data_IF_369517605552
#
_entry.id   IF_369517605552
#
_cell.length_a   1.000
_cell.length_b   1.000
_cell.length_c   1.000
_cell.angle_alpha   90.00
_cell.angle_beta   90.00
_cell.angle_gamma   90.00
#
_symmetry.space_group_name_H-M   'P 1'
#
loop_
_entity.id
_entity.type
_entity.pdbx_description
1 polymer ?
#
# COMPACT_ATOMS: atom_id res chain seq x y z
N UNK A 1 2.57 -3.60 -13.63
CA UNK A 1 1.72 -4.98 -12.11
C UNK A 1 2.72 -5.34 -11.99
N UNK A 2 2.69 -5.91 -10.84
CA UNK A 2 3.39 -7.22 -9.80
C UNK A 2 2.74 -8.21 -9.56
N UNK A 3 2.29 -9.32 -9.49
CA UNK A 3 1.46 -10.34 -9.26
C UNK A 3 2.70 -11.70 -8.37
N UNK A 4 2.04 -11.66 -7.44
CA UNK A 4 2.65 -12.85 -6.63
C UNK A 4 1.82 -13.93 -6.58
N UNK A 5 1.78 -15.06 -6.84
CA UNK A 5 0.75 -16.25 -7.20
C UNK A 5 1.73 -17.51 -6.84
N UNK A 6 1.47 -18.19 -5.71
CA UNK A 6 2.08 -19.11 -5.70
C UNK A 6 3.73 -19.14 -5.15
N UNK A 7 4.81 -19.45 -5.36
CA UNK A 7 5.94 -19.77 -5.67
C UNK A 7 6.57 -18.56 -6.80
N UNK A 8 5.55 -18.02 -7.76
CA UNK A 8 6.35 -17.07 -8.18
C UNK A 8 5.92 -15.76 -8.96
N UNK A 9 6.58 -14.81 -9.23
CA UNK A 9 7.04 -13.70 -9.49
C UNK A 9 6.92 -13.01 -10.64
N UNK A 10 5.75 -11.84 -11.33
CA UNK A 10 5.70 -11.86 -12.04
C UNK A 10 5.81 -10.10 -12.35
N UNK A 11 6.48 -9.56 -13.20
CA UNK A 11 6.47 -8.48 -13.78
C UNK A 11 5.54 -7.89 -15.14
N UNK A 12 4.52 -7.25 -14.74
CA UNK A 12 4.27 -6.75 -16.37
C UNK A 12 3.98 -5.31 -16.40
N UNK A 13 4.89 -4.79 -17.99
CA UNK A 13 4.02 -3.52 -17.88
C UNK A 13 3.00 -3.68 -19.02
N UNK A 14 1.99 -3.08 -18.40
CA UNK A 14 0.67 -3.04 -18.63
C UNK A 14 0.31 -2.33 -20.21
N UNK A 15 1.51 -1.28 -20.55
CA UNK A 15 1.37 -0.44 -21.52
C UNK A 15 1.92 -0.87 -23.02
N UNK A 16 2.37 -2.06 -22.39
CA UNK A 16 3.28 -3.10 -23.13
C UNK A 16 2.10 -3.96 -23.95
N UNK A 17 0.82 -4.62 -23.69
CA UNK A 17 -0.26 -5.04 -23.88
C UNK A 17 -0.93 -3.74 -25.16
N UNK A 18 -0.36 -2.67 -25.07
CA UNK A 18 -1.22 -2.21 -26.48
C UNK A 18 -2.87 -2.05 -26.56
N UNK A 19 -3.07 -2.56 -25.52
CA UNK A 19 -5.01 -2.60 -24.71
C UNK A 19 -5.59 -1.56 -23.93
N UNK A 20 -6.91 -1.22 -24.64
CA UNK A 20 -7.42 -0.40 -23.50
C UNK A 20 -8.33 -1.23 -22.61
N UNK A 21 -8.11 -2.80 -22.84
CA UNK A 21 -8.57 -3.20 -21.57
C UNK A 21 -7.63 -4.92 -20.94
N UNK A 22 -7.32 -5.02 -20.27
CA UNK A 22 -6.20 -6.44 -19.56
C UNK A 22 -6.98 -7.05 -19.14
N UNK A 23 -7.52 -8.12 -18.95
CA UNK A 23 -7.90 -9.53 -18.88
C UNK A 23 -7.16 -9.98 -18.06
N UNK A 24 -7.09 -10.44 -16.52
CA UNK A 24 -6.45 -11.47 -15.65
C UNK A 24 -7.03 -12.71 -15.15
N UNK A 25 -6.19 -13.86 -15.07
CA UNK A 25 -7.27 -14.57 -14.68
C UNK A 25 -6.73 -16.12 -14.81
N UNK A 26 -7.08 -17.51 -14.92
CA UNK A 26 -6.42 -19.16 -14.40
C UNK A 26 -6.78 -19.44 -15.99
N UNK A 27 -7.16 -18.75 -16.94
CA UNK A 27 -7.16 -19.46 -18.44
C UNK A 27 -6.59 -18.84 -19.17
N UNK A 28 -5.55 -19.53 -19.80
CA UNK A 28 -4.75 -18.92 -20.97
C UNK A 28 -4.95 -18.49 -22.30
N UNK A 29 -6.40 -19.00 -22.84
CA UNK A 29 -7.13 -18.84 -24.12
C UNK A 29 -7.36 -17.31 -23.39
N UNK A 30 -8.28 -17.15 -22.33
CA UNK A 30 -8.69 -15.87 -22.25
C UNK A 30 -8.69 -14.66 -21.41
N UNK A 31 -7.53 -14.73 -21.03
CA UNK A 31 -6.69 -13.75 -20.09
C UNK A 31 -5.12 -13.27 -20.65
N UNK A 32 -5.31 -12.20 -20.88
CA UNK A 32 -3.53 -11.57 -21.21
C UNK A 32 -3.21 -11.66 -20.41
N UNK A 33 -3.17 -11.89 -19.09
CA UNK A 33 -2.24 -12.22 -17.52
C UNK A 33 -2.71 -13.73 -17.54
N UNK A 34 -2.11 -14.35 -17.00
CA UNK A 34 -1.95 -16.00 -16.82
C UNK A 34 -1.63 -15.87 -15.32
N UNK A 35 -2.55 -16.08 -14.13
CA UNK A 35 -2.23 -16.60 -12.87
C UNK A 35 -2.67 -17.81 -12.86
N UNK A 36 -1.80 -19.08 -12.26
CA UNK A 36 -1.86 -20.09 -12.68
C UNK A 36 -2.18 -20.78 -11.57
N UNK A 37 -3.18 -20.30 -10.58
CA UNK A 37 -3.47 -20.81 -9.34
C UNK A 37 -4.73 -21.66 -9.71
N UNK A 38 -5.50 -22.39 -8.74
CA UNK A 38 -6.57 -23.06 -8.27
C UNK A 38 -7.97 -21.81 -7.58
N UNK A 39 -7.24 -20.98 -7.15
CA UNK A 39 -8.23 -19.80 -6.25
C UNK A 39 -8.66 -18.77 -7.08
N UNK A 40 -7.72 -18.91 -8.33
CA UNK A 40 -7.59 -17.73 -9.41
C UNK A 40 -8.92 -18.29 -10.53
N UNK A 41 -10.09 -17.36 -10.49
CA UNK A 41 -10.86 -18.18 -11.78
C UNK A 41 -11.07 -17.95 -13.01
N UNK A 42 -11.17 -18.74 -14.02
CA UNK A 42 -10.83 -18.46 -15.51
C UNK A 42 -10.61 -17.19 -16.03
N UNK A 43 -11.42 -16.38 -15.98
CA UNK A 43 -11.25 -14.87 -15.73
C UNK A 43 -11.89 -14.11 -14.83
N UNK A 44 -11.24 -13.64 -13.73
CA UNK A 44 -10.75 -13.31 -12.17
C UNK A 44 -11.19 -11.86 -12.17
N UNK A 45 -10.65 -10.99 -12.92
CA UNK A 45 -10.62 -9.73 -12.82
C UNK A 45 -10.20 -9.13 -14.19
N UNK A 46 -10.06 -7.76 -14.35
CA UNK A 46 -10.01 -6.88 -15.56
C UNK A 46 -9.58 -5.52 -15.26
N UNK A 47 -8.55 -5.18 -15.89
CA UNK A 47 -8.38 -3.36 -15.82
C UNK A 47 -8.74 -3.02 -17.14
N UNK A 48 -8.77 -1.66 -17.00
CA UNK A 48 -9.77 -1.01 -18.17
C UNK A 48 -8.68 0.42 -17.94
N UNK A 49 -8.43 0.78 -19.08
CA UNK A 49 -7.99 2.19 -19.62
C UNK A 49 -8.46 3.33 -20.50
N UNK A 50 -9.13 4.29 -19.41
CA UNK A 50 -9.88 5.31 -20.56
C UNK A 50 -10.13 6.30 -19.90
N UNK A 51 -9.23 6.98 -20.51
CA UNK A 51 -9.77 8.86 -20.50
C UNK A 51 -8.57 9.35 -19.35
N UNK A 52 -7.62 8.38 -19.90
CA UNK A 52 -6.33 8.71 -19.05
C UNK A 52 -6.23 7.89 -17.51
N UNK A 53 -7.50 7.24 -17.31
CA UNK A 53 -7.22 6.88 -16.03
C UNK A 53 -7.30 5.68 -15.81
N UNK A 54 -7.23 4.45 -14.94
CA UNK A 54 -7.08 3.26 -14.70
C UNK A 54 -8.27 3.02 -13.87
N UNK A 55 -8.91 1.45 -14.47
CA UNK A 55 -10.18 1.05 -13.41
C UNK A 55 -10.04 -0.38 -13.47
N UNK A 56 -10.17 -0.73 -12.10
CA UNK A 56 -9.97 -2.54 -11.88
C UNK A 56 -11.64 -2.80 -11.30
N UNK A 57 -11.13 -3.64 -11.86
CA UNK A 57 -12.49 -4.46 -11.53
C UNK A 57 -13.13 -6.19 -11.48
N UNK A 58 -13.07 -7.03 -10.31
CA UNK A 58 -13.71 -8.26 -10.49
C UNK A 58 -14.83 -8.61 -11.24
N UNK A 59 -14.76 -9.76 -12.25
CA UNK A 59 -15.75 -9.48 -13.25
C UNK A 59 -16.58 -11.01 -12.54
N UNK A 60 -16.72 -11.04 -11.15
CA UNK A 60 -18.02 -12.11 -10.80
C UNK A 60 -16.48 -13.31 -10.29
N UNK A 61 -16.02 -13.33 -9.58
CA UNK A 61 -15.05 -14.08 -9.84
C UNK A 61 -15.51 -15.19 -8.24
N UNK A 62 -15.01 -16.17 -8.27
CA UNK A 62 -15.33 -17.69 -7.04
C UNK A 62 -15.13 -17.08 -5.72
N UNK A 63 -14.00 -16.38 -5.60
CA UNK A 63 -13.58 -16.22 -4.37
C UNK A 63 -13.17 -14.26 -3.95
N UNK A 64 -13.22 -13.96 -5.03
CA UNK A 64 -13.37 -12.52 -4.59
C UNK A 64 -12.14 -11.77 -4.96
N UNK A 65 -12.51 -10.35 -4.89
CA UNK A 65 -11.02 -9.43 -5.23
C UNK A 65 -10.93 -8.56 -3.82
N UNK A 66 -10.21 -8.67 -3.13
CA UNK A 66 -9.63 -7.63 -1.92
C UNK A 66 -9.27 -6.02 -2.44
N UNK A 67 -8.92 -4.88 -2.06
CA UNK A 67 -8.52 -3.99 -1.88
C UNK A 67 -7.79 -3.83 -0.99
N UNK A 68 -6.67 -3.49 -0.65
CA UNK A 68 -6.12 -2.73 0.33
C UNK A 68 -6.30 -1.28 0.65
N UNK A 69 -7.26 -1.18 2.03
CA UNK A 69 -6.90 0.78 1.84
C UNK A 69 -6.45 0.94 3.13
N UNK A 70 -5.12 0.70 3.04
CA UNK A 70 -4.33 1.39 4.60
C UNK A 70 -4.29 0.61 6.00
N UNK A 71 -5.79 -0.03 5.99
CA UNK A 71 -5.35 -0.63 7.42
C UNK A 71 -6.75 -2.18 7.43
N UNK A 72 -7.30 -1.90 6.04
CA UNK A 72 -8.12 -3.66 6.31
C UNK A 72 -8.19 -3.61 4.60
N UNK A 73 -8.43 -5.04 4.16
CA UNK A 73 -8.64 -5.46 2.84
C UNK A 73 -10.33 -4.94 2.72
N UNK A 74 -10.72 -4.45 1.72
CA UNK A 74 -11.85 -4.74 1.37
C UNK A 74 -12.62 -5.14 0.38
N UNK A 75 -13.49 -5.82 0.38
CA UNK A 75 -13.99 -6.56 -0.44
C UNK A 75 -14.64 -5.48 -1.49
N UNK A 76 -13.86 -5.85 -2.90
CA UNK A 76 -14.14 -5.56 -4.31
C UNK A 76 -15.96 -6.04 -4.82
N UNK A 77 -16.76 -5.27 -4.58
CA UNK A 77 -18.47 -5.86 -5.58
C UNK A 77 -18.20 -5.92 -6.74
N UNK A 78 -18.11 -7.60 -6.57
CA UNK A 78 -18.36 -8.07 -8.32
C UNK A 78 -18.91 -7.39 -9.38
N UNK A 79 -18.60 -7.21 -10.95
CA UNK A 79 -18.70 -6.49 -11.78
C UNK A 79 -19.24 -4.87 -11.41
N UNK A 80 -18.60 -4.43 -10.67
CA UNK A 80 -18.13 -2.96 -10.25
C UNK A 80 -16.69 -2.47 -10.78
N UNK A 81 -16.41 -1.65 -11.67
CA UNK A 81 -14.92 -0.93 -11.82
C UNK A 81 -15.03 -0.05 -10.43
N UNK A 82 -13.81 -0.26 -9.88
CA UNK A 82 -13.19 1.03 -9.17
C UNK A 82 -11.84 2.00 -9.98
N UNK A 83 -11.81 3.29 -9.88
CA UNK A 83 -10.87 4.04 -10.81
C UNK A 83 -9.70 4.04 -9.19
N UNK A 84 -8.73 3.70 -10.52
CA UNK A 84 -7.63 3.41 -9.24
C UNK A 84 -6.89 4.90 -8.91
N UNK A 85 -6.95 5.42 -8.12
CA UNK A 85 -6.23 6.36 -7.52
C UNK A 85 -4.86 6.25 -7.51
N UNK A 86 -4.06 7.82 -6.96
CA UNK A 86 -2.62 7.84 -6.82
C UNK A 86 -1.79 6.76 -6.03
N UNK A 87 -0.64 6.30 -6.29
CA UNK A 87 -0.18 5.36 -5.13
C UNK A 87 -0.41 3.81 -5.66
N UNK A 88 0.36 3.09 -5.31
CA UNK A 88 0.02 1.51 -5.43
C UNK A 88 -1.04 1.04 -4.81
N UNK A 89 -2.15 0.47 -5.55
CA UNK A 89 -2.68 -0.61 -4.93
C UNK A 89 -2.62 -2.36 -4.73
N UNK A 90 -3.38 -2.50 -3.94
CA UNK A 90 -2.81 -3.79 -3.70
C UNK A 90 -3.69 -4.79 -3.46
N UNK A 91 -4.03 -5.77 -4.74
CA UNK A 91 -5.11 -6.35 -4.19
C UNK A 91 -4.56 -7.77 -4.08
N UNK A 92 -5.60 -8.43 -3.00
CA UNK A 92 -5.59 -9.94 -2.49
C UNK A 92 -6.42 -10.64 -2.87
N UNK A 93 -6.27 -11.88 -3.45
CA UNK A 93 -7.64 -12.76 -3.96
C UNK A 93 -7.19 -13.65 -2.91
N UNK A 94 -7.57 -14.47 -2.03
CA UNK A 94 -7.65 -15.20 -0.78
C UNK A 94 -8.93 -16.77 -1.70
N UNK A 95 -7.80 -17.72 -1.03
CA UNK A 95 -8.66 -18.93 -0.97
C UNK A 95 -9.91 -18.91 0.31
N UNK A 96 -11.39 -19.25 0.34
CA UNK A 96 -12.06 -19.09 1.12
C UNK A 96 -11.85 -20.42 2.28
N UNK A 97 -10.85 -20.75 2.42
CA UNK A 97 -10.21 -21.79 3.13
C UNK A 97 -9.07 -21.22 3.89
N UNK A 98 -8.83 -19.64 3.25
CA UNK A 98 -7.61 -18.84 4.41
C UNK A 98 -6.19 -19.64 4.44
N UNK A 99 -6.08 -20.65 3.49
CA UNK A 99 -4.36 -21.41 3.59
C UNK A 99 -3.55 -20.42 2.59
N UNK A 100 -2.91 -19.99 3.37
CA UNK A 100 -1.76 -19.09 3.11
C UNK A 100 -0.82 -18.90 1.45
N UNK A 101 -0.40 -20.32 1.02
CA UNK A 101 0.31 -20.92 0.07
C UNK A 101 -0.71 -20.68 -1.64
N UNK A 102 -2.04 -20.40 -0.78
CA UNK A 102 -3.52 -20.64 -2.11
C UNK A 102 -3.94 -18.94 -2.32
N UNK A 103 -3.50 -17.67 -1.55
CA UNK A 103 -3.20 -16.37 -2.19
C UNK A 103 -2.69 -15.79 -3.14
N UNK A 104 -3.27 -14.90 -4.01
CA UNK A 104 -2.42 -14.22 -4.80
C UNK A 104 -2.32 -12.53 -4.34
N UNK A 105 -0.98 -12.06 -4.23
CA UNK A 105 -1.01 -10.69 -4.30
C UNK A 105 -1.10 -9.86 -5.47
N UNK A 106 -1.64 -8.59 -6.41
CA UNK A 106 -1.56 -7.88 -7.13
C UNK A 106 -1.48 -6.58 -6.67
N UNK A 107 0.07 -6.20 -7.40
CA UNK A 107 0.29 -4.90 -6.73
C UNK A 107 0.23 -4.22 -8.26
N UNK A 108 -0.76 -2.76 -8.17
CA UNK A 108 -0.66 -2.12 -9.83
C UNK A 108 0.12 -0.74 -9.26
N UNK A 109 1.13 -0.88 -9.78
CA UNK A 109 2.03 0.04 -9.04
C UNK A 109 1.71 1.88 -10.19
N UNK A 110 1.94 2.64 -9.84
CA UNK A 110 1.67 3.96 -10.62
C UNK A 110 3.17 4.53 -11.33
N UNK A 111 4.40 4.01 -11.07
CA UNK A 111 5.88 4.14 -11.50
C UNK A 111 6.20 3.62 -12.92
N UNK A 112 6.27 4.95 -13.88
CA UNK A 112 6.79 4.57 -15.30
C UNK A 112 8.04 4.06 -15.37
N UNK A 113 8.90 3.62 -13.92
CA UNK A 113 10.08 3.72 -13.88
C UNK A 113 9.82 2.27 -13.68
N UNK A 114 10.89 1.89 -14.07
CA UNK A 114 11.45 -0.15 -13.42
C UNK A 114 11.58 -0.05 -12.00
N UNK A 115 10.21 -1.27 -11.69
CA UNK A 115 9.84 -1.62 -10.74
C UNK A 115 11.01 -1.29 -9.16
N UNK A 116 10.62 -0.21 -8.14
CA UNK A 116 10.85 0.22 -7.20
C UNK A 116 10.76 -0.89 -5.97
N UNK A 117 10.56 -2.30 -6.67
CA UNK A 117 10.81 -3.40 -5.67
C UNK A 117 11.65 -4.04 -6.09
N UNK A 118 12.66 -4.22 -4.81
CA UNK A 118 14.02 -4.91 -4.68
C UNK A 118 13.55 -6.59 -3.88
N UNK A 119 14.63 -7.62 -4.20
CA UNK A 119 14.40 -9.01 -3.92
C UNK A 119 15.50 -8.96 -3.06
N UNK A 120 15.36 -9.89 -2.02
CA UNK A 120 16.70 -10.40 -1.47
C UNK A 120 16.15 -11.69 -1.04
N UNK A 121 17.18 -12.39 -0.89
CA UNK A 121 17.13 -14.25 -0.51
C UNK A 121 17.26 -13.80 1.37
N UNK A 122 16.34 -14.30 2.08
CA UNK A 122 16.34 -14.68 3.18
C UNK A 122 16.94 -15.93 3.74
N UNK A 123 18.15 -16.02 4.14
CA UNK A 123 19.06 -16.98 4.48
C UNK A 123 18.63 -17.12 5.89
N UNK A 124 19.07 -18.43 6.83
CA UNK A 124 18.80 -19.08 7.87
C UNK A 124 19.12 -17.95 9.16
N UNK A 125 18.49 -17.67 10.03
CA UNK A 125 18.71 -16.89 10.75
C UNK A 125 17.88 -15.35 10.52
N UNK A 126 18.74 -14.82 10.94
CA UNK A 126 18.30 -12.92 11.16
C UNK A 126 18.56 -12.10 10.07
N UNK A 127 17.43 -10.98 8.97
CA UNK A 127 17.70 -10.67 8.09
C UNK A 127 17.18 -8.88 8.67
N UNK A 128 17.98 -8.15 9.28
CA UNK A 128 17.73 -6.69 9.71
C UNK A 128 17.28 -5.80 8.91
N UNK A 129 16.42 -5.25 9.24
CA UNK A 129 16.00 -4.15 8.52
C UNK A 129 15.83 -2.98 9.81
N UNK A 130 16.32 -1.83 8.93
CA UNK A 130 16.48 -0.52 9.50
C UNK A 130 17.30 0.43 8.77
N UNK A 131 17.23 2.04 9.29
CA UNK A 131 17.77 2.81 8.99
C UNK A 131 19.69 3.02 8.60
N UNK A 132 19.78 2.04 9.89
CA UNK A 132 21.08 2.48 10.59
C UNK A 132 22.16 1.36 9.32
N UNK A 133 22.91 1.39 9.09
CA UNK A 133 24.25 0.84 7.72
C UNK A 133 24.43 -0.34 8.00
N UNK A 134 24.25 -0.60 9.43
CA UNK A 134 24.71 -2.68 9.91
C UNK A 134 23.51 -3.11 10.16
N UNK A 135 22.66 -2.30 9.10
CA UNK A 135 21.38 -3.82 8.84
C UNK A 135 21.68 -4.50 7.33
N UNK A 136 20.67 -5.62 7.23
CA UNK A 136 20.83 -6.50 6.21
C UNK A 136 20.22 -5.40 5.05
N UNK A 137 19.12 -4.95 5.48
CA UNK A 137 18.09 -3.92 4.65
C UNK A 137 18.60 -3.05 4.85
N UNK A 138 19.44 -1.95 4.24
CA UNK A 138 19.03 -0.59 4.74
C UNK A 138 18.16 0.37 3.95
N UNK A 139 17.09 1.12 4.63
CA UNK A 139 16.28 1.81 4.17
C UNK A 139 16.72 3.40 4.50
N UNK A 140 17.24 3.87 3.94
CA UNK A 140 17.29 5.60 4.66
C UNK A 140 16.18 6.50 4.46
N UNK A 141 15.16 6.41 5.38
CA UNK A 141 13.80 6.73 5.58
C UNK A 141 13.70 7.73 7.12
N UNK A 142 13.38 8.95 7.28
CA UNK A 142 13.16 9.57 8.55
C UNK A 142 12.37 8.78 9.91
N UNK A 143 10.92 7.47 8.79
CA UNK A 143 9.95 6.61 9.55
C UNK A 143 10.69 5.35 9.83
N UNK A 144 12.05 5.33 9.55
CA UNK A 144 12.76 3.73 10.14
C UNK A 144 13.88 4.05 11.10
N UNK A 145 13.35 3.30 12.21
CA UNK A 145 14.40 3.11 13.53
C UNK A 145 15.73 2.56 12.68
N UNK A 146 16.44 3.23 13.07
CA UNK A 146 18.00 2.53 13.23
C UNK A 146 18.16 1.31 13.14
N UNK A 147 17.65 0.70 14.10
CA UNK A 147 17.37 -0.98 13.93
C UNK A 147 16.09 -1.11 14.09
N UNK A 148 14.85 -1.43 13.00
CA UNK A 148 13.57 -1.19 13.02
C UNK A 148 13.02 -2.75 13.17
N UNK A 149 13.37 -3.46 12.38
CA UNK A 149 12.10 -4.66 12.50
C UNK A 149 13.78 -5.92 11.99
N UNK A 150 13.89 -7.27 12.33
CA UNK A 150 14.55 -8.02 11.70
C UNK A 150 13.28 -9.34 11.07
N UNK A 151 13.47 -10.03 10.26
CA UNK A 151 12.84 -11.50 9.95
C UNK A 151 13.69 -12.34 10.20
N UNK A 152 13.64 -13.55 11.12
CA UNK A 152 13.68 -14.40 11.62
C UNK A 152 13.28 -15.68 10.60
N UNK A 153 14.23 -16.55 10.11
CA UNK A 153 14.30 -17.70 8.98
C UNK A 153 14.37 -18.71 10.14
N UNK A 154 13.67 -19.78 9.96
CA UNK A 154 14.31 -21.14 10.87
C UNK A 154 13.65 -21.98 10.45
N UNK A 155 14.14 -22.83 9.54
CA UNK A 155 13.38 -24.33 8.57
C UNK A 155 12.72 -23.30 7.53
N UNK A 156 12.80 -22.17 7.16
CA UNK A 156 11.42 -21.75 5.91
C UNK A 156 10.26 -21.41 7.15
N UNK A 157 10.60 -21.61 8.24
CA UNK A 157 9.15 -20.82 9.36
C UNK A 157 9.62 -19.42 9.36
N UNK A 158 8.61 -18.02 8.90
CA UNK A 158 9.53 -16.67 9.26
C UNK A 158 8.28 -16.30 10.23
N UNK A 159 9.35 -15.26 11.36
CA UNK A 159 8.87 -14.38 12.04
C UNK A 159 9.94 -13.25 11.93
N UNK A 160 8.38 -12.40 12.23
CA UNK A 160 8.69 -10.92 12.12
C UNK A 160 8.94 -10.24 13.24
N UNK A 161 10.11 -9.15 13.87
CA UNK A 161 10.44 -8.75 14.96
C UNK A 161 10.46 -7.60 15.18
N UNK A 162 9.83 -6.81 16.08
CA UNK A 162 10.11 -5.39 16.38
C UNK A 162 10.60 -5.06 17.26
N UNK A 163 11.52 -4.48 16.67
CA UNK A 163 13.03 -4.17 17.84
C UNK A 163 12.52 -2.63 18.71
N UNK A 164 11.08 -2.46 19.15
CA UNK A 164 10.92 -1.51 19.93
C UNK A 164 10.69 0.14 18.75
N UNK A 165 10.77 -0.29 17.54
CA UNK A 165 10.71 0.84 16.76
C UNK A 165 9.60 1.67 17.04
N UNK A 166 9.96 2.94 16.82
CA UNK A 166 8.74 4.60 17.00
C UNK A 166 7.59 3.89 16.02
N UNK A 167 7.68 3.81 14.45
CA UNK A 167 6.40 3.97 14.13
C UNK A 167 5.89 2.37 13.78
N UNK A 168 6.51 1.66 14.61
CA UNK A 168 5.74 0.28 14.35
C UNK A 168 5.71 -1.19 13.50
N UNK A 169 6.07 -1.99 13.40
CA UNK A 169 6.03 -2.86 12.38
C UNK A 169 4.11 -3.43 12.25
N UNK A 170 3.43 -3.38 11.10
CA UNK A 170 2.33 -4.40 10.79
C UNK A 170 2.43 -5.07 10.08
N UNK A 171 1.79 -6.53 10.05
CA UNK A 171 1.15 -7.74 9.31
C UNK A 171 -0.39 -7.48 9.15
N UNK A 172 -0.68 -7.36 7.18
CA UNK A 172 -2.17 -7.46 7.37
C UNK A 172 -2.79 -6.13 7.66
N UNK A 173 -1.86 -5.22 8.07
CA UNK A 173 -3.20 -4.39 8.84
C UNK A 173 -2.81 -3.66 10.29
N UNK A 174 -2.44 -5.35 11.09
CA UNK A 174 -2.24 -5.37 12.30
C UNK A 174 -0.99 -4.95 13.00
N UNK A 175 -0.82 -4.43 14.46
CA UNK A 175 0.08 -3.88 14.17
C UNK A 175 1.34 -4.95 15.02
N UNK A 176 2.08 -5.50 14.82
CA UNK A 176 2.90 -6.37 15.31
C UNK A 176 3.63 -5.68 17.63
N UNK A 177 2.91 -6.78 18.19
CA UNK A 177 3.73 -6.48 19.54
C UNK A 177 5.26 -6.28 19.73
N UNK A 178 5.20 -7.25 19.28
CA UNK A 178 7.40 -7.54 19.75
C UNK A 178 7.61 -8.77 18.34
N UNK A 179 7.00 -9.55 18.60
CA UNK A 179 6.97 -10.51 16.89
C UNK A 179 5.89 -11.39 17.05
N UNK A 180 5.78 -11.63 15.81
CA UNK A 180 4.76 -12.47 14.85
C UNK A 180 5.05 -13.56 14.06
N UNK A 181 4.58 -14.59 13.73
CA UNK A 181 4.71 -15.81 12.43
C UNK A 181 4.18 -14.94 11.15
N UNK A 182 4.65 -14.79 10.16
CA UNK A 182 4.04 -14.74 9.40
C UNK A 182 4.49 -15.45 8.63
N UNK A 183 3.36 -15.56 7.39
CA UNK A 183 3.24 -16.45 6.33
C UNK A 183 3.55 -16.08 4.86
N UNK A 184 3.26 -16.96 4.00
CA UNK A 184 4.05 -16.09 2.73
C UNK A 184 3.21 -15.31 2.26
N UNK A 185 3.26 -14.13 1.38
CA UNK A 185 2.49 -13.62 0.84
C UNK A 185 1.64 -12.60 2.25
N UNK A 186 1.55 -12.36 3.36
CA UNK A 186 1.26 -11.73 4.60
C UNK A 186 2.16 -10.61 4.22
N UNK A 187 1.01 -9.29 3.90
CA UNK A 187 1.62 -7.84 4.13
C UNK A 187 2.20 -7.37 4.94
N UNK A 188 4.03 -7.16 5.00
CA UNK A 188 3.98 -6.42 5.63
C UNK A 188 4.61 -5.26 5.65
N UNK A 189 4.21 -3.93 6.93
CA UNK A 189 4.49 -2.45 6.53
C UNK A 189 5.22 -1.96 7.57
N UNK A 190 6.39 -1.28 7.23
CA UNK A 190 7.30 -0.73 7.94
C UNK A 190 7.25 0.54 7.48
N UNK A 191 6.37 1.81 8.84
CA UNK A 191 6.62 2.95 7.31
C UNK A 191 5.39 2.87 6.22
N UNK A 192 6.22 3.62 5.13
CA UNK A 192 5.78 3.45 4.13
C UNK A 192 6.17 2.18 3.36
N UNK A 193 6.76 1.48 3.83
CA UNK A 193 7.54 0.68 2.90
C UNK A 193 6.75 -0.56 2.96
N UNK A 194 6.41 -1.40 1.81
CA UNK A 194 5.52 -2.86 1.77
C UNK A 194 6.92 -3.91 1.53
N UNK A 195 6.50 -4.99 1.97
CA UNK A 195 7.63 -6.23 2.10
C UNK A 195 6.83 -7.28 1.82
N UNK A 196 7.06 -8.33 1.31
CA UNK A 196 6.30 -9.74 1.33
C UNK A 196 7.96 -10.64 0.95
N UNK A 197 7.54 -11.92 1.81
CA UNK A 197 7.71 -13.38 1.63
C UNK A 197 7.16 -14.26 0.56
N UNK A 198 8.26 -14.14 -0.23
CA UNK A 198 7.84 -15.38 -1.24
C UNK A 198 8.98 -16.28 -1.68
N UNK A 199 8.51 -17.54 -1.51
CA UNK A 199 9.98 -18.52 -2.05
C UNK A 199 11.18 -18.76 -1.33
N UNK A 200 11.43 -18.23 0.03
CA UNK A 200 12.61 -18.05 0.48
C UNK A 200 13.26 -16.38 0.31
N UNK A 201 12.39 -15.42 -0.51
CA UNK A 201 12.99 -14.50 -0.99
C UNK A 201 12.36 -13.33 -0.19
N UNK A 202 12.80 -12.05 0.55
CA UNK A 202 11.70 -11.31 0.59
C UNK A 202 11.94 -9.78 -0.19
N UNK A 203 10.15 -10.05 -0.94
CA UNK A 203 10.17 -8.55 -1.73
C UNK A 203 9.42 -7.67 -1.08
N UNK A 204 10.93 -6.47 -1.85
CA UNK A 204 9.98 -5.12 -0.74
C UNK A 204 10.25 -4.12 -1.55
N UNK A 205 9.66 -2.61 -1.29
CA UNK A 205 9.52 -1.97 -2.16
C UNK A 205 10.99 -0.95 -1.56
N UNK A 206 11.93 -0.77 -2.55
CA UNK A 206 12.80 0.34 -2.22
C UNK A 206 12.36 1.58 -1.94
N UNK A 207 13.54 2.40 -1.43
CA UNK A 207 12.98 3.74 -1.35
C UNK A 207 12.36 4.67 -2.45
N UNK A 208 11.10 4.64 -2.18
CA UNK A 208 10.50 5.78 -2.64
C UNK A 208 10.98 7.35 -2.51
N UNK A 209 11.62 7.41 -3.44
CA UNK A 209 11.88 9.36 -3.53
C UNK A 209 10.84 10.21 -3.48
N UNK A 210 10.26 10.65 -2.52
CA UNK A 210 9.50 11.62 -2.32
C UNK A 210 8.27 11.94 -0.87
N UNK A 211 7.88 12.33 -0.89
CA UNK A 211 6.48 12.69 -0.19
C UNK A 211 5.01 12.54 -0.10
N UNK A 212 3.97 11.99 0.43
CA UNK A 212 3.01 11.68 -0.38
C UNK A 212 2.03 11.93 0.98
N UNK A 213 1.32 12.93 0.78
CA UNK A 213 0.08 13.46 1.81
C UNK A 213 -1.59 13.23 1.26
N UNK A 214 -2.06 12.55 2.27
CA UNK A 214 -3.66 12.82 2.19
C UNK A 214 -3.98 13.34 3.10
N UNK A 215 -5.64 14.40 2.55
CA UNK A 215 -6.15 15.00 3.88
C UNK A 215 -7.55 14.28 3.59
N UNK A 216 -8.19 13.99 4.26
CA UNK A 216 -9.29 12.79 4.33
C UNK A 216 -9.59 13.03 6.04
N UNK A 217 -11.16 13.97 5.26
CA UNK A 217 -12.30 14.86 5.93
C UNK A 217 -11.61 16.16 6.74
N UNK A 218 -10.91 16.98 6.64
CA UNK A 218 -10.03 17.96 7.23
C UNK A 218 -10.87 19.02 7.59
N UNK A 219 -11.89 18.98 9.12
CA UNK A 219 -12.37 20.52 9.19
C UNK A 219 -11.94 21.30 10.40
N UNK A 220 -12.04 22.79 10.35
CA UNK A 220 -11.60 23.70 11.71
C UNK A 220 -12.34 24.58 12.08
N UNK A 221 -12.81 24.95 13.13
CA UNK A 221 -13.60 25.78 13.80
C UNK A 221 -13.16 26.71 14.31
N UNK A 222 -12.72 28.00 14.55
CA UNK A 222 -11.68 28.85 15.52
C UNK A 222 -13.17 30.03 16.35
N UNK A 223 -12.94 30.48 16.73
CA UNK A 223 -13.92 30.83 18.13
C UNK A 223 -14.63 30.53 19.33
N UNK A 224 -15.11 31.12 20.10
CA UNK A 224 -16.06 30.56 21.83
C UNK A 224 -17.14 30.87 21.23
N UNK A 225 -17.92 30.10 21.85
CA UNK A 225 -19.87 30.09 22.39
C UNK A 225 -20.42 30.24 20.69
N UNK A 226 -21.55 31.36 20.69
CA UNK A 226 -21.99 31.52 19.49
C UNK A 226 -20.88 32.30 18.02
N UNK A 227 -19.82 32.58 18.04
CA UNK A 227 -18.67 33.29 17.80
C UNK A 227 -17.92 32.36 16.18
N UNK A 228 -18.18 30.82 16.82
CA UNK A 228 -17.16 30.11 16.20
C UNK A 228 -17.74 30.28 14.60
N UNK A 229 -16.89 30.29 13.91
CA UNK A 229 -16.39 30.49 12.23
C UNK A 229 -15.41 28.75 12.35
N UNK A 230 -16.10 28.54 11.13
CA UNK A 230 -15.66 27.15 10.55
C UNK A 230 -15.22 27.59 9.59
N UNK A 231 -13.39 27.79 9.63
CA UNK A 231 -12.29 28.08 8.48
C UNK A 231 -12.39 26.83 7.78
N UNK A 232 -12.20 25.51 7.97
CA UNK A 232 -12.10 24.32 6.74
C UNK A 232 -13.25 23.46 6.71
N UNK A 233 -13.88 23.16 5.70
CA UNK A 233 -14.91 21.92 5.62
C UNK A 233 -14.74 20.98 4.51
N UNK A 234 -14.62 20.07 5.54
CA UNK A 234 -14.44 18.54 5.05
C UNK A 234 -13.73 18.60 3.76
N UNK A 235 -12.66 19.15 3.99
CA UNK A 235 -11.31 19.44 3.00
C UNK A 235 -10.62 17.81 2.60
N UNK A 236 -10.70 17.41 0.90
CA UNK A 236 -10.15 16.29 0.73
C UNK A 236 -8.82 16.99 0.26
N UNK A 237 -7.78 16.05 -0.13
CA UNK A 237 -6.73 16.57 -0.49
C UNK A 237 -5.91 14.88 -0.90
N UNK A 238 -5.24 14.61 -2.06
CA UNK A 238 -4.02 13.92 -2.37
C UNK A 238 -3.10 14.30 -3.16
N UNK A 239 -1.62 14.32 -2.58
CA UNK A 239 -0.72 14.96 -3.09
C UNK A 239 0.66 13.85 -3.45
N UNK A 240 0.33 13.49 -4.31
CA UNK A 240 1.65 11.92 -5.05
C UNK A 240 2.95 12.67 -4.43
N UNK A 241 3.84 11.36 -4.56
CA UNK A 241 5.40 12.14 -4.54
C UNK A 241 5.92 12.90 -5.96
N UNK A 242 6.93 14.12 -5.62
CA UNK A 242 7.05 14.46 -6.96
C UNK A 242 5.71 15.52 -7.46
N UNK A 243 4.96 15.41 -7.08
CA UNK A 243 4.08 16.84 -7.31
C UNK A 243 3.98 17.85 -6.25
N UNK A 244 3.80 19.14 -7.85
CA UNK A 244 3.99 20.02 -7.40
C UNK A 244 2.20 21.00 -7.15
N UNK A 245 1.93 20.95 -6.00
CA UNK A 245 0.89 21.49 -5.68
C UNK A 245 0.72 23.03 -4.87
N UNK A 246 -0.26 23.87 -6.06
CA UNK A 246 -0.46 25.26 -5.30
C UNK A 246 -1.92 25.55 -4.85
N UNK A 247 -1.80 26.01 -3.58
CA UNK A 247 -2.84 26.59 -3.04
C UNK A 247 -3.38 27.85 -3.57
N UNK A 248 -4.86 28.24 -4.03
CA UNK A 248 -4.82 29.52 -4.70
C UNK A 248 -6.18 29.72 -3.62
N UNK A 249 -6.44 30.97 -3.82
CA UNK A 249 -7.88 32.02 -3.23
C UNK A 249 -6.99 33.15 -2.14
N UNK A 250 -8.16 33.97 -2.33
CA UNK A 250 -8.66 34.85 -1.68
C UNK A 250 -7.98 35.15 -0.10
N UNK A 251 -7.45 36.05 0.09
CA UNK A 251 -7.43 36.76 2.07
C UNK A 251 -8.64 36.32 2.80
N UNK A 252 -8.38 35.48 3.50
CA UNK A 252 -9.00 35.01 4.76
C UNK A 252 -9.25 33.48 4.12
N UNK A 253 -9.11 32.83 2.96
CA UNK A 253 -9.55 31.55 2.64
C UNK A 253 -9.43 30.39 3.36
N UNK A 254 -8.90 30.49 4.33
CA UNK A 254 -8.10 28.59 5.21
C UNK A 254 -6.44 28.40 4.33
N UNK A 255 -5.85 29.49 3.67
CA UNK A 255 -5.11 28.44 2.78
C UNK A 255 -3.82 28.27 4.03
N UNK A 256 -3.11 29.17 5.34
CA UNK A 256 -2.39 28.50 6.18
C UNK A 256 -3.29 27.95 6.80
N UNK A 257 -4.12 27.87 7.50
CA UNK A 257 -4.75 26.69 7.96
C UNK A 257 -4.82 25.60 7.60
N UNK A 258 -4.79 25.41 5.79
CA UNK A 258 -4.69 23.84 5.38
C UNK A 258 -3.56 23.81 4.94
N UNK A 259 -2.26 24.23 5.26
CA UNK A 259 -1.18 24.09 5.13
C UNK A 259 -0.53 23.98 6.91
N UNK A 260 -0.72 24.46 7.58
CA UNK A 260 -0.83 24.27 9.22
C UNK A 260 -1.35 22.88 9.45
N UNK A 261 -2.49 22.64 8.78
CA UNK A 261 -2.82 21.36 8.99
C UNK A 261 -2.36 20.04 8.13
N UNK A 262 -1.63 20.34 7.11
CA UNK A 262 -0.48 19.66 6.36
C UNK A 262 0.51 18.99 6.83
N UNK A 263 0.78 19.91 7.46
CA UNK A 263 2.34 20.05 8.26
C UNK A 263 1.97 19.42 9.72
N UNK A 264 1.28 19.12 9.50
CA UNK A 264 0.79 18.45 11.49
C UNK A 264 1.07 19.53 12.45
N UNK A 265 1.44 20.74 12.47
CA UNK A 265 1.53 22.23 13.47
C UNK A 265 0.26 21.95 13.84
N UNK A 266 -0.36 22.32 13.16
CA UNK A 266 -2.03 22.42 13.92
C UNK A 266 -2.50 21.25 13.81
N UNK A 267 -2.78 20.60 15.30
CA UNK A 267 -3.43 19.55 15.88
C UNK A 267 -4.75 19.62 16.10
N UNK A 268 -5.29 20.92 16.44
CA UNK A 268 -6.85 21.18 16.92
C UNK A 268 -7.49 21.18 15.30
N UNK A 269 -7.25 20.17 15.01
CA UNK A 269 -8.38 20.17 13.62
C UNK A 269 -9.21 18.35 13.92
N UNK A 270 -10.39 18.81 12.70
CA UNK A 270 -11.23 17.56 13.06
C UNK A 270 -10.70 16.13 11.38
N UNK A 271 -10.85 15.14 11.16
CA UNK A 271 -10.06 14.09 9.94
C UNK A 271 -8.78 13.83 10.40
N UNK A 272 -8.47 13.14 9.49
CA UNK A 272 -7.26 12.56 9.53
C UNK A 272 -5.90 13.61 8.46
N UNK A 273 -4.60 13.59 8.75
CA UNK A 273 -3.49 13.56 7.78
C UNK A 273 -2.71 12.56 7.20
N UNK A 274 -2.63 11.99 6.57
CA UNK A 274 -1.31 10.53 6.00
C UNK A 274 -0.44 11.35 5.48
N UNK A 275 1.31 11.13 5.94
CA UNK A 275 1.99 11.69 5.08
C UNK A 275 2.45 9.76 4.77
N UNK A 276 3.12 9.58 3.78
CA UNK A 276 2.81 8.51 3.45
C UNK A 276 2.67 7.26 3.74
N UNK A 277 1.31 7.28 3.92
CA UNK A 277 0.45 6.43 4.86
C UNK A 277 0.43 6.10 5.97
N UNK A 278 1.28 7.28 6.72
CA UNK A 278 1.35 7.12 8.39
C UNK A 278 0.09 8.21 9.03
N UNK A 279 -0.23 8.19 9.81
CA UNK A 279 -1.51 9.14 10.37
C UNK A 279 -0.57 10.56 11.15
N UNK A 280 -0.03 11.04 10.98
CA UNK A 280 0.52 12.42 11.45
C UNK A 280 -0.17 12.85 13.27
N UNK A 281 -1.90 12.18 13.28
CA UNK A 281 -2.15 12.51 14.73
C UNK A 281 -2.13 11.41 15.38
N UNK A 282 -1.88 10.18 14.76
CA UNK A 282 -1.64 9.29 15.80
C UNK A 282 0.08 9.08 16.24
N UNK A 283 1.05 9.89 16.26
CA UNK A 283 2.46 9.65 16.09
C UNK A 283 3.10 10.42 17.16
#
# INVERSE_FOLDING_TARGET
MIVLAGTNFYDYDLKAFGKDRILFGRDSDRCDIVIPMSTISGVHGKIKFANGKTYVGDVGSTNGTYLYRGEIYEWMKPRKYYQKESGDWILRIDAKSHVSNQSAVIILTDSLQKSAWQCQTLSEGLTLIGRGSDNTIVMDSPGISRKHAAIMNQNGVYTIIDYGSMNGVYVNGKRVNRDERIAEKDMIQIANFLFFVVDGKLLYQGAMSGVSLRLENISKEVGRGTGRKKILNQVYGDIGSNEFVAIIGGSGAGKTTVMNAMSGFDRDIEGNVFCNGIDLRRN
#
